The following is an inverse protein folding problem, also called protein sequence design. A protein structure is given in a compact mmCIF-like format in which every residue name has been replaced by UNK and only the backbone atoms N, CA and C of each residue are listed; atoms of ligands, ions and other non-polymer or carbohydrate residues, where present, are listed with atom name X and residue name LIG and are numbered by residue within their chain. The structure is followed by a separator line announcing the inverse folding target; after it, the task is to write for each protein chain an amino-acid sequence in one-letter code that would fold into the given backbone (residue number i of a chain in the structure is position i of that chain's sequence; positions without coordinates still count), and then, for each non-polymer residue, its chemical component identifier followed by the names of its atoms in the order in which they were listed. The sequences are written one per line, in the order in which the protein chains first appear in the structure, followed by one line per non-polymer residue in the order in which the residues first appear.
data_IF_098963483534
#
_entry.id   IF_098963483534
#
_cell.length_a   1.000
_cell.length_b   1.000
_cell.length_c   1.000
_cell.angle_alpha   90.00
_cell.angle_beta   90.00
_cell.angle_gamma   90.00
#
_symmetry.space_group_name_H-M   'P 1'
#
loop_
_entity.id
_entity.type
_entity.pdbx_description
1 polymer ?
#
# COMPACT_ATOMS: atom_id res chain seq x y z
N UNK A 1 -40.80 60.13 -17.50
CA UNK A 1 -42.05 59.14 -17.85
C UNK A 1 -42.18 57.92 -17.93
N UNK A 2 -42.15 56.99 -16.84
CA UNK A 2 -41.61 55.20 -17.23
C UNK A 2 -43.37 54.57 -16.77
N UNK A 3 -43.36 53.99 -18.03
CA UNK A 3 -44.69 53.12 -17.63
C UNK A 3 -44.11 51.57 -16.85
N UNK A 4 -45.45 51.36 -15.68
CA UNK A 4 -45.00 50.14 -15.17
C UNK A 4 -45.36 49.04 -16.93
N UNK A 5 -44.31 47.94 -16.89
CA UNK A 5 -44.71 46.43 -17.59
C UNK A 5 -45.54 45.95 -16.38
N UNK A 6 -46.38 45.12 -17.01
CA UNK A 6 -47.64 44.33 -15.94
C UNK A 6 -46.77 42.64 -16.02
N UNK A 7 -46.63 42.16 -15.02
CA UNK A 7 -46.32 40.87 -15.29
C UNK A 7 -46.92 39.69 -15.65
N UNK A 8 -46.48 38.69 -16.87
CA UNK A 8 -47.11 37.71 -17.08
C UNK A 8 -47.81 36.44 -15.57
N UNK A 9 -48.80 36.17 -16.07
CA UNK A 9 -49.40 34.90 -14.47
C UNK A 9 -48.38 33.79 -14.87
N UNK A 10 -48.37 33.20 -13.81
CA UNK A 10 -46.89 32.07 -13.51
C UNK A 10 -47.72 30.83 -14.21
N UNK A 11 -46.87 30.09 -14.52
CA UNK A 11 -47.64 28.58 -15.05
C UNK A 11 -48.57 27.93 -13.95
N UNK A 12 -48.38 27.95 -12.88
CA UNK A 12 -48.84 27.33 -12.09
C UNK A 12 -50.31 27.63 -12.04
N UNK A 13 -50.88 28.62 -12.55
CA UNK A 13 -52.42 29.29 -12.28
C UNK A 13 -53.06 28.64 -13.44
N UNK A 14 -52.31 28.57 -14.88
CA UNK A 14 -52.91 28.19 -16.54
C UNK A 14 -53.47 26.92 -15.89
N UNK A 15 -52.24 25.70 -15.00
CA UNK A 15 -51.80 24.50 -14.98
C UNK A 15 -53.53 23.65 -14.10
N UNK A 16 -53.87 25.07 -12.76
CA UNK A 16 -54.90 24.98 -12.12
C UNK A 16 -56.11 24.96 -12.64
N UNK A 17 -55.88 26.20 -13.45
CA UNK A 17 -57.62 26.49 -14.15
C UNK A 17 -57.99 25.92 -15.42
N UNK A 18 -57.07 24.75 -15.92
CA UNK A 18 -57.61 23.49 -17.11
C UNK A 18 -57.98 22.43 -16.43
N UNK A 19 -56.92 22.19 -15.35
CA UNK A 19 -57.82 20.91 -14.66
C UNK A 19 -59.05 21.26 -13.95
N UNK A 20 -59.23 22.53 -13.23
CA UNK A 20 -60.70 22.54 -12.98
C UNK A 20 -61.80 23.02 -14.28
N UNK A 21 -61.58 23.32 -14.57
CA UNK A 21 -62.36 22.96 -16.31
C UNK A 21 -62.95 21.98 -16.44
N UNK A 22 -61.79 21.00 -16.76
CA UNK A 22 -62.07 19.36 -16.79
C UNK A 22 -62.79 19.03 -15.91
N UNK A 23 -62.34 19.09 -14.56
CA UNK A 23 -63.43 18.74 -13.45
C UNK A 23 -64.80 19.16 -12.85
N UNK A 24 -64.79 20.31 -13.62
CA UNK A 24 -66.08 21.06 -13.62
C UNK A 24 -67.47 20.01 -14.86
N UNK A 25 -66.87 19.59 -15.95
CA UNK A 25 -67.37 18.87 -17.06
C UNK A 25 -67.68 17.35 -16.82
N UNK A 26 -67.22 16.88 -15.63
CA UNK A 26 -67.46 15.52 -15.39
C UNK A 26 -68.50 15.50 -14.53
N UNK A 27 -69.17 14.51 -14.44
CA UNK A 27 -70.37 14.40 -13.46
C UNK A 27 -70.42 14.09 -12.30
N UNK A 28 -71.28 14.42 -11.22
CA UNK A 28 -70.77 14.46 -9.70
C UNK A 28 -70.25 12.94 -9.26
N UNK A 29 -70.59 11.71 -10.47
CA UNK A 29 -69.97 10.13 -10.07
C UNK A 29 -68.77 10.52 -10.41
N UNK A 30 -68.20 10.20 -11.04
CA UNK A 30 -67.12 10.95 -12.03
C UNK A 30 -65.92 11.14 -11.30
N UNK A 31 -66.81 12.63 -10.39
CA UNK A 31 -65.78 13.41 -9.52
C UNK A 31 -65.27 12.47 -8.35
N UNK A 32 -65.79 11.24 -8.16
CA UNK A 32 -65.15 10.80 -6.71
C UNK A 32 -64.25 9.52 -7.43
N UNK A 33 -64.61 9.27 -8.71
CA UNK A 33 -63.42 8.51 -9.12
C UNK A 33 -62.17 9.12 -9.22
N UNK A 34 -62.16 10.11 -9.83
CA UNK A 34 -61.05 10.82 -9.91
C UNK A 34 -60.11 11.18 -8.77
N UNK A 35 -61.18 11.66 -7.97
CA UNK A 35 -60.30 11.92 -6.37
C UNK A 35 -60.01 10.42 -5.66
N UNK A 36 -60.91 9.35 -5.89
CA UNK A 36 -60.17 8.13 -5.27
C UNK A 36 -58.51 7.83 -6.18
N UNK A 37 -58.64 8.30 -7.64
CA UNK A 37 -57.42 7.95 -8.38
C UNK A 37 -56.31 9.22 -7.85
N UNK A 38 -56.96 9.76 -7.26
CA UNK A 38 -55.65 11.00 -7.07
C UNK A 38 -55.21 10.68 -5.21
N UNK A 39 -56.18 10.37 -4.86
CA UNK A 39 -55.81 9.62 -3.35
C UNK A 39 -55.03 8.55 -3.78
N UNK A 40 -54.95 7.81 -3.98
CA UNK A 40 -54.12 6.53 -4.40
C UNK A 40 -52.73 6.77 -4.77
N UNK A 41 -52.79 7.33 -6.36
CA UNK A 41 -51.67 8.22 -7.22
C UNK A 41 -50.62 8.72 -5.75
N UNK A 42 -51.57 9.81 -4.78
CA UNK A 42 -51.08 10.54 -3.81
C UNK A 42 -50.43 9.94 -3.09
N UNK A 43 -50.87 8.62 -2.18
CA UNK A 43 -50.44 7.47 -1.30
C UNK A 43 -49.16 6.79 -1.85
N UNK A 44 -49.35 6.58 -3.06
CA UNK A 44 -48.22 5.56 -3.86
C UNK A 44 -46.95 6.14 -4.23
N UNK A 45 -47.35 7.92 -4.32
CA UNK A 45 -46.07 8.85 -4.74
C UNK A 45 -45.72 8.92 -3.19
N UNK A 46 -46.06 9.03 -2.05
CA UNK A 46 -45.52 9.32 -0.84
C UNK A 46 -45.22 8.15 -0.34
N UNK A 47 -45.84 6.68 -0.43
CA UNK A 47 -45.02 5.60 -0.08
C UNK A 47 -43.59 5.59 -1.25
N UNK A 48 -43.34 5.31 -2.53
CA UNK A 48 -42.10 5.26 -3.59
C UNK A 48 -41.55 6.66 -2.71
N UNK A 49 -41.87 8.31 -1.99
CA UNK A 49 -40.48 8.99 -2.23
C UNK A 49 -40.16 8.67 -0.20
N UNK A 50 -40.92 7.87 0.42
CA UNK A 50 -40.62 7.85 1.92
C UNK A 50 -39.69 6.44 1.71
N UNK A 51 -40.28 5.28 1.26
CA UNK A 51 -39.53 3.88 1.24
C UNK A 51 -38.60 3.62 0.61
N UNK A 52 -38.51 4.55 -1.04
CA UNK A 52 -37.27 4.15 -1.80
C UNK A 52 -36.13 4.23 -1.36
N UNK A 53 -35.72 5.67 -0.70
CA UNK A 53 -34.21 6.26 -0.46
C UNK A 53 -33.56 5.60 0.55
N UNK A 54 -34.69 5.00 1.95
CA UNK A 54 -34.28 4.14 2.65
C UNK A 54 -33.40 2.83 2.30
N UNK A 55 -34.01 2.29 1.16
CA UNK A 55 -33.31 0.87 0.58
C UNK A 55 -32.69 1.58 -0.18
N UNK A 56 -32.35 2.72 -1.12
CA UNK A 56 -30.99 2.94 -1.61
C UNK A 56 -30.10 2.80 -0.84
N UNK A 57 -30.10 3.71 -0.01
CA UNK A 57 -28.46 3.68 1.06
C UNK A 57 -28.22 2.76 2.14
N UNK A 58 -29.16 1.57 2.19
CA UNK A 58 -28.75 0.40 2.51
C UNK A 58 -28.12 -0.61 1.74
N UNK A 59 -28.27 -0.41 0.20
CA UNK A 59 -27.76 -0.80 -1.17
C UNK A 59 -25.93 -0.49 -1.38
N UNK A 60 -26.12 0.94 -0.78
CA UNK A 60 -24.98 1.86 -1.32
C UNK A 60 -23.44 1.39 -0.27
N UNK A 61 -24.65 1.31 1.46
CA UNK A 61 -23.35 0.88 2.28
C UNK A 61 -22.59 -0.07 2.25
N UNK A 62 -22.45 -1.13 1.76
CA UNK A 62 -22.08 -2.66 1.34
C UNK A 62 -20.21 -2.39 0.64
N UNK A 63 -20.56 -1.58 0.19
CA UNK A 63 -19.57 -1.43 -1.26
C UNK A 63 -18.73 -0.52 -0.65
N UNK A 64 -18.49 0.80 -0.29
CA UNK A 64 -17.51 1.34 0.03
C UNK A 64 -16.90 0.55 1.84
N UNK A 65 -17.94 -0.43 2.58
CA UNK A 65 -16.99 -1.03 3.59
C UNK A 65 -15.75 -2.16 2.60
N UNK A 66 -16.43 -3.03 2.05
CA UNK A 66 -16.09 -3.89 1.10
C UNK A 66 -14.62 -3.65 0.63
N UNK A 67 -14.31 -2.05 0.19
CA UNK A 67 -13.23 -1.34 -0.22
C UNK A 67 -12.44 -1.15 0.66
N UNK A 68 -12.51 -0.73 1.61
CA UNK A 68 -12.07 -0.35 3.11
C UNK A 68 -11.75 -1.46 3.58
N UNK A 69 -12.42 -2.80 3.73
CA UNK A 69 -11.70 -4.11 4.11
C UNK A 69 -10.81 -4.79 3.68
N UNK A 70 -10.48 -4.49 2.10
CA UNK A 70 -9.69 -5.08 1.28
C UNK A 70 -8.84 -4.88 1.45
N UNK A 71 -8.47 -3.37 2.22
CA UNK A 71 -7.15 -2.65 2.32
C UNK A 71 -6.54 -2.76 3.30
N UNK A 72 -7.77 -3.23 4.45
CA UNK A 72 -7.67 -3.59 6.03
C UNK A 72 -6.68 -4.69 5.98
N UNK A 73 -7.40 -5.26 4.94
CA UNK A 73 -6.61 -7.20 5.11
C UNK A 73 -5.55 -7.35 4.32
N UNK A 74 -5.19 -6.28 3.40
CA UNK A 74 -3.53 -6.20 2.49
C UNK A 74 -2.83 -5.95 3.40
N UNK A 75 -3.24 -4.73 4.48
CA UNK A 75 -2.09 -4.22 5.50
C UNK A 75 -2.03 -5.00 6.48
N UNK A 76 -3.33 -5.96 7.09
CA UNK A 76 -2.57 -6.96 7.89
C UNK A 76 -1.70 -7.94 7.76
N UNK A 77 -2.06 -8.31 6.08
CA UNK A 77 -1.15 -9.33 5.99
C UNK A 77 0.67 -8.90 5.78
N UNK A 78 0.68 -7.55 5.08
CA UNK A 78 1.96 -7.29 5.86
C UNK A 78 2.26 -6.93 6.64
N UNK A 79 1.77 -6.45 7.77
CA UNK A 79 2.13 -6.57 8.88
C UNK A 79 2.48 -7.95 9.81
N UNK A 80 1.51 -8.71 9.55
CA UNK A 80 2.38 -10.48 10.27
C UNK A 80 3.18 -11.13 9.45
N UNK A 81 3.22 -10.53 7.77
CA UNK A 81 4.64 -11.01 7.35
C UNK A 81 6.15 -10.60 8.21
N UNK A 82 5.56 -9.12 8.51
CA UNK A 82 6.89 -8.15 9.01
C UNK A 82 7.59 -9.18 10.80
N UNK A 83 5.85 -9.21 11.16
CA UNK A 83 6.10 -10.16 12.54
C UNK A 83 6.91 -11.26 12.57
N UNK A 84 6.76 -12.02 11.36
CA UNK A 84 7.11 -13.75 11.65
C UNK A 84 8.69 -13.03 11.46
N UNK A 85 9.17 -11.82 10.21
CA UNK A 85 10.81 -11.69 10.21
C UNK A 85 11.12 -11.27 10.88
N UNK A 86 10.78 -10.60 11.29
CA UNK A 86 10.95 -9.41 12.82
C UNK A 86 11.33 -11.17 14.33
N UNK A 87 9.79 -12.16 14.48
CA UNK A 87 10.58 -12.99 15.35
C UNK A 87 11.66 -14.18 15.04
N UNK A 88 11.87 -14.22 13.41
CA UNK A 88 12.75 -15.16 13.48
C UNK A 88 14.15 -14.17 13.08
N UNK A 89 14.24 -12.85 13.19
CA UNK A 89 15.71 -12.07 13.38
C UNK A 89 15.88 -12.12 14.58
N UNK A 90 14.65 -12.16 15.32
CA UNK A 90 14.97 -12.17 16.95
C UNK A 90 15.84 -13.31 17.79
N UNK A 91 15.30 -14.70 16.95
CA UNK A 91 15.45 -16.00 17.48
C UNK A 91 17.00 -16.14 17.74
N UNK A 92 18.12 -15.46 17.26
CA UNK A 92 19.60 -15.32 17.34
C UNK A 92 20.09 -14.77 16.31
N UNK A 93 20.55 -13.62 17.56
CA UNK A 93 21.64 -12.95 16.64
C UNK A 93 23.07 -13.60 16.33
N UNK A 94 23.08 -13.91 15.06
CA UNK A 94 24.63 -14.58 15.17
C UNK A 94 25.60 -14.29 15.84
N UNK A 95 26.10 -14.99 16.96
CA UNK A 95 27.75 -14.90 17.99
C UNK A 95 28.39 -14.24 17.20
N UNK A 96 29.15 -13.34 17.77
CA UNK A 96 30.55 -12.57 17.17
C UNK A 96 31.47 -13.86 16.82
N UNK A 97 31.67 -14.85 17.80
CA UNK A 97 32.53 -15.95 17.06
C UNK A 97 31.85 -16.50 16.08
N UNK A 98 30.71 -16.90 16.04
CA UNK A 98 30.38 -17.55 14.67
C UNK A 98 30.48 -16.38 13.64
N UNK A 99 30.19 -15.23 13.36
CA UNK A 99 30.56 -14.59 12.51
C UNK A 99 31.72 -14.62 12.03
N UNK A 100 32.70 -14.03 12.78
CA UNK A 100 34.20 -14.35 12.91
C UNK A 100 34.79 -15.91 12.20
N UNK A 101 34.02 -16.75 12.29
CA UNK A 101 34.34 -17.71 11.65
C UNK A 101 34.12 -18.44 10.80
N UNK A 102 32.75 -18.14 10.30
CA UNK A 102 32.18 -17.61 8.68
C UNK A 102 32.76 -17.09 7.58
N UNK A 103 33.28 -15.56 8.54
CA UNK A 103 34.16 -15.07 7.84
C UNK A 103 35.45 -15.65 7.41
N UNK A 104 36.48 -16.51 8.15
CA UNK A 104 37.35 -17.18 7.98
C UNK A 104 37.54 -18.48 6.86
N UNK A 105 35.70 -19.27 7.18
CA UNK A 105 35.36 -20.08 6.57
C UNK A 105 35.32 -19.31 5.08
N UNK A 106 34.73 -18.04 4.76
CA UNK A 106 34.82 -17.16 3.38
C UNK A 106 36.73 -17.24 2.85
N UNK A 107 37.13 -17.14 3.46
CA UNK A 107 38.33 -16.34 3.18
C UNK A 107 39.20 -17.72 1.88
N UNK A 108 38.73 -19.02 1.85
CA UNK A 108 38.75 -20.21 1.46
C UNK A 108 38.53 -20.11 -0.19
N UNK A 109 37.69 -18.69 -0.27
CA UNK A 109 37.35 -18.65 -2.01
C UNK A 109 37.89 -17.56 -2.57
N UNK A 110 38.61 -16.78 -1.77
CA UNK A 110 39.85 -16.28 -1.89
C UNK A 110 41.13 -16.55 -2.13
N UNK A 111 41.25 -17.47 -1.67
CA UNK A 111 42.81 -18.34 -1.22
C UNK A 111 43.66 -17.23 -1.23
N UNK A 112 45.21 -17.47 -1.63
CA UNK A 112 46.29 -16.86 -0.92
C UNK A 112 45.94 -15.50 -1.39
N UNK A 113 45.32 -15.17 -1.86
CA UNK A 113 45.02 -13.67 -2.85
C UNK A 113 44.54 -12.44 -1.88
N UNK A 114 43.67 -13.37 -0.95
CA UNK A 114 42.79 -12.36 0.16
C UNK A 114 43.51 -12.63 1.79
N UNK A 115 43.78 -11.37 2.34
CA UNK A 115 44.30 -11.33 3.81
C UNK A 115 43.60 -10.83 4.49
N UNK A 116 42.93 -11.39 6.06
CA UNK A 116 42.21 -11.02 6.44
C UNK A 116 42.73 -10.24 7.98
N UNK A 117 42.10 -9.26 8.31
CA UNK A 117 42.96 -8.72 9.70
C UNK A 117 41.87 -7.96 10.64
N UNK A 118 41.37 -8.79 11.78
CA UNK A 118 40.95 -8.41 12.77
C UNK A 118 41.23 -7.59 13.49
N UNK A 119 40.59 -6.12 13.18
CA UNK A 119 40.90 -5.00 14.59
C UNK A 119 39.74 -4.93 15.21
N UNK A 120 39.54 -5.40 16.31
CA UNK A 120 38.48 -4.90 17.16
C UNK A 120 37.20 -5.41 16.88
N UNK A 121 36.02 -4.33 16.41
CA UNK A 121 35.05 -4.53 15.75
C UNK A 121 34.76 -4.44 13.80
N UNK A 122 36.27 -4.29 13.54
CA UNK A 122 36.49 -3.79 11.91
C UNK A 122 37.08 -4.49 11.39
N UNK A 123 36.72 -6.05 10.96
CA UNK A 123 37.88 -6.90 9.90
C UNK A 123 37.68 -6.02 9.05
N UNK A 124 39.21 -6.25 8.42
CA UNK A 124 39.55 -5.77 6.88
C UNK A 124 40.12 -6.55 6.46
N UNK A 125 39.62 -6.82 4.75
CA UNK A 125 40.03 -8.38 4.13
C UNK A 125 40.94 -7.16 3.22
N UNK A 126 42.44 -7.09 2.91
CA UNK A 126 43.12 -7.09 1.99
C UNK A 126 42.92 -8.00 0.72
N UNK A 127 42.74 -7.60 -0.44
CA UNK A 127 42.71 -8.33 -1.62
C UNK A 127 43.91 -7.76 -2.60
N UNK A 128 44.76 -8.80 -2.84
CA UNK A 128 45.75 -8.79 -3.81
C UNK A 128 45.49 -9.25 -5.01
N UNK A 129 45.40 -9.30 -6.08
CA UNK A 129 45.37 -9.97 -7.51
C UNK A 129 44.17 -10.68 -7.60
N UNK A 130 42.90 -10.10 -6.78
CA UNK A 130 41.79 -11.46 -7.02
C UNK A 130 41.06 -11.25 -7.93
N UNK A 131 40.56 -12.13 -8.38
CA UNK A 131 39.70 -12.57 -9.64
C UNK A 131 38.41 -11.78 -9.52
N UNK A 132 37.29 -11.11 -10.24
CA UNK A 132 36.42 -10.49 -9.91
C UNK A 132 35.12 -11.27 -9.64
N UNK A 133 35.17 -12.55 -10.43
CA UNK A 133 34.50 -14.00 -9.78
C UNK A 133 34.70 -14.57 -8.54
N UNK A 134 36.04 -14.45 -8.20
CA UNK A 134 36.36 -14.98 -6.54
C UNK A 134 35.85 -13.57 -5.62
N UNK A 135 35.85 -12.32 -6.00
CA UNK A 135 35.46 -11.02 -5.03
C UNK A 135 34.19 -11.25 -5.21
N UNK A 136 33.24 -11.64 -6.08
CA UNK A 136 31.95 -11.77 -6.10
C UNK A 136 31.12 -12.69 -5.05
N UNK A 137 31.66 -14.11 -5.52
CA UNK A 137 31.39 -15.27 -4.45
C UNK A 137 31.69 -15.06 -3.06
N UNK A 138 32.73 -14.30 -2.49
CA UNK A 138 33.45 -14.04 -1.71
C UNK A 138 32.75 -13.43 -0.92
N UNK A 139 31.76 -12.03 -1.54
CA UNK A 139 30.91 -11.23 -0.66
C UNK A 139 29.63 -12.14 -0.75
N UNK A 140 29.03 -12.72 -1.40
CA UNK A 140 28.10 -13.35 -1.63
C UNK A 140 27.74 -14.20 -0.23
N UNK A 141 28.79 -15.22 -0.38
CA UNK A 141 29.24 -16.02 1.29
C UNK A 141 29.31 -15.18 2.69
N UNK A 142 30.07 -14.11 2.49
CA UNK A 142 30.21 -12.90 3.74
C UNK A 142 28.91 -12.61 4.10
N UNK A 143 27.85 -12.14 3.27
CA UNK A 143 26.31 -11.86 3.43
C UNK A 143 25.60 -12.79 4.16
N UNK A 144 25.94 -13.96 3.51
CA UNK A 144 24.84 -15.09 3.97
C UNK A 144 24.89 -15.91 4.82
N UNK A 145 26.17 -16.49 5.61
CA UNK A 145 26.75 -16.93 6.41
C UNK A 145 27.25 -15.69 7.44
N UNK A 146 27.91 -14.54 7.57
CA UNK A 146 28.89 -14.27 8.15
C UNK A 146 27.78 -12.92 8.62
N UNK A 147 26.93 -12.72 8.15
CA UNK A 147 25.82 -11.54 8.12
C UNK A 147 26.81 -10.28 8.12
N UNK A 148 27.52 -9.76 7.86
CA UNK A 148 28.86 -8.84 7.47
C UNK A 148 28.22 -8.12 6.34
N UNK A 149 28.49 -6.23 6.47
CA UNK A 149 28.08 -5.63 5.06
C UNK A 149 29.54 -5.00 5.19
N UNK A 150 30.32 -4.62 3.62
CA UNK A 150 31.07 -3.51 3.48
C UNK A 150 30.52 -2.33 4.05
N UNK A 151 31.60 -2.08 4.64
CA UNK A 151 31.23 -0.53 5.05
C UNK A 151 31.85 0.34 4.33
N UNK A 152 33.46 0.24 3.92
CA UNK A 152 34.14 0.77 2.75
C UNK A 152 35.27 -0.03 2.10
N UNK A 153 35.23 -0.06 0.71
CA UNK A 153 35.71 -0.66 0.01
C UNK A 153 36.74 0.36 -1.13
N UNK A 154 37.61 0.14 -0.97
CA UNK A 154 38.85 0.72 -1.85
C UNK A 154 39.75 -0.86 -2.73
N UNK A 155 38.98 -0.02 -4.10
CA UNK A 155 39.48 -1.40 -4.90
C UNK A 155 40.00 -0.87 -6.14
N UNK A 156 41.30 -0.86 -6.38
CA UNK A 156 42.29 -0.65 -7.81
C UNK A 156 41.87 -2.19 -8.68
N UNK A 157 41.06 -1.46 -9.91
CA UNK A 157 40.89 -2.80 -10.61
C UNK A 157 42.38 -2.80 -11.72
N UNK A 158 42.74 -3.93 -12.39
CA UNK A 158 43.90 -4.37 -13.37
C UNK A 158 43.01 -4.67 -14.54
N UNK A 159 43.35 -4.44 -15.44
CA UNK A 159 43.00 -4.97 -16.90
C UNK A 159 43.39 -6.05 -17.42
N UNK A 160 44.84 -6.65 -17.27
CA UNK A 160 45.27 -7.48 -18.25
C UNK A 160 46.70 -7.98 -16.64
N UNK A 161 46.12 -8.98 -16.50
CA UNK A 161 45.25 -9.84 -16.01
C UNK A 161 44.03 -8.72 -15.49
N UNK A 162 42.48 -9.41 -15.91
CA UNK A 162 42.05 -8.69 -15.09
C UNK A 162 41.60 -9.14 -13.63
N UNK A 163 42.20 -8.40 -12.62
CA UNK A 163 42.28 -8.44 -11.30
C UNK A 163 42.13 -6.95 -10.25
N UNK A 164 41.25 -7.31 -9.08
CA UNK A 164 40.86 -6.76 -7.96
C UNK A 164 42.02 -6.54 -7.06
N UNK A 165 42.82 -5.57 -6.60
CA UNK A 165 43.33 -5.19 -5.48
C UNK A 165 42.84 -4.27 -4.51
N UNK A 166 43.48 -4.35 -3.49
CA UNK A 166 42.47 -3.18 -2.31
C UNK A 166 42.50 -3.57 -0.79
N UNK A 167 41.24 -2.89 -0.49
CA UNK A 167 41.01 -3.05 0.99
C UNK A 167 39.20 -3.05 1.41
N UNK A 168 38.96 -3.69 1.91
CA UNK A 168 37.32 -3.85 2.41
C UNK A 168 37.00 -4.10 3.92
N UNK A 169 36.53 -2.74 4.41
CA UNK A 169 36.15 -2.81 5.45
C UNK A 169 34.76 -3.58 5.89
N UNK A 170 34.93 -4.73 7.07
CA UNK A 170 33.56 -5.20 6.77
C UNK A 170 32.79 -4.59 8.11
N UNK A 171 31.47 -4.19 8.35
CA UNK A 171 30.98 -4.54 9.95
C UNK A 171 29.08 -5.20 9.47
N UNK A 172 29.24 -5.31 10.94
CA UNK A 172 27.72 -6.25 11.16
C UNK A 172 27.28 -5.90 12.44
N UNK A 173 26.00 -6.32 12.29
CA UNK A 173 24.95 -6.31 14.13
C UNK A 173 25.87 -7.43 14.80
N UNK A 174 26.42 -8.31 14.28
CA UNK A 174 26.97 -10.01 15.15
C UNK A 174 28.64 -9.31 15.76
N UNK A 175 29.14 -8.34 14.85
CA UNK A 175 30.48 -7.54 15.39
C UNK A 175 30.02 -6.52 16.65
N UNK A 176 29.57 -5.61 16.25
CA UNK A 176 28.70 -4.34 16.81
C UNK A 176 27.59 -4.48 18.06
N UNK A 177 27.48 -5.34 19.12
CA UNK A 177 26.92 -5.58 20.55
C UNK A 177 28.50 -6.21 21.41
N UNK A 178 28.70 -4.90 22.46
CA UNK A 178 29.71 -5.51 23.57
C UNK A 178 29.53 -4.34 24.16
N UNK A 179 28.68 -3.74 24.90
CA UNK A 179 28.53 -2.74 25.64
C UNK A 179 26.88 -2.68 26.10
#
# INVERSE_FOLDING_TARGET
MASPSTPPLPLSARLTNSVQTALERLSPRERNAVMATAWIAGLFLLWWVALAPAIQTLRQAPSQHAQVDAQLASLRAMASTAEAVRAQNTAQPLGRTEALRALEESMGTLGQTGQLNVVGDRPTVTLRGTTPEALATWLARVRLNARLTPVEAQLSGDTTPVSWSGSVVLAGPPLGEGN
#
